data_IF_513630311154
#
_entry.id   IF_513630311154
#
_cell.length_a   1.000
_cell.length_b   1.000
_cell.length_c   1.000
_cell.angle_alpha   90.00
_cell.angle_beta   90.00
_cell.angle_gamma   90.00
#
_symmetry.space_group_name_H-M   'P 1'
#
loop_
_entity.id
_entity.type
_entity.pdbx_description
1 polymer ?
#
# COMPACT_ATOMS: atom_id res chain seq x y z
N UNK A 1 19.39 -21.69 22.17
CA UNK A 1 19.75 -21.24 20.90
C UNK A 1 18.85 -20.42 20.15
N UNK A 2 19.72 -19.50 19.15
CA UNK A 2 19.13 -18.30 18.75
C UNK A 2 18.76 -19.08 17.51
N UNK A 3 17.41 -18.73 16.55
CA UNK A 3 16.94 -19.07 15.34
C UNK A 3 17.80 -18.01 14.57
N UNK A 4 18.63 -18.41 13.47
CA UNK A 4 19.09 -17.66 12.60
C UNK A 4 18.11 -16.41 11.66
N UNK A 5 18.83 -15.26 10.83
CA UNK A 5 17.43 -14.94 11.03
C UNK A 5 17.41 -15.09 9.13
N UNK A 6 16.67 -15.32 8.73
CA UNK A 6 16.25 -16.40 7.13
C UNK A 6 17.07 -15.05 6.11
N UNK A 7 18.43 -15.67 5.43
CA UNK A 7 18.70 -14.69 4.27
C UNK A 7 18.15 -14.64 2.80
N UNK A 8 16.99 -13.74 2.81
CA UNK A 8 15.92 -13.81 1.93
C UNK A 8 16.39 -12.34 1.04
N UNK A 9 16.45 -12.31 0.14
CA UNK A 9 17.06 -11.14 -0.62
C UNK A 9 15.85 -10.25 -1.18
N UNK A 10 16.10 -8.69 -0.34
CA UNK A 10 14.94 -8.00 -0.51
C UNK A 10 13.85 -7.34 -1.86
N UNK A 11 15.36 -7.74 -2.44
CA UNK A 11 14.65 -7.69 -3.82
C UNK A 11 14.43 -8.74 -4.68
N UNK A 12 13.00 -8.67 -5.45
CA UNK A 12 12.70 -9.31 -6.63
C UNK A 12 13.03 -9.68 -7.69
N UNK A 13 13.11 -8.53 -8.53
CA UNK A 13 13.67 -7.99 -9.68
C UNK A 13 14.80 -7.12 -9.55
N UNK A 14 15.70 -6.63 -10.10
CA UNK A 14 16.53 -5.48 -9.85
C UNK A 14 16.83 -5.14 -11.57
N UNK A 15 16.27 -4.27 -11.97
CA UNK A 15 16.91 -3.74 -13.85
C UNK A 15 17.43 -2.18 -13.35
N UNK A 16 18.93 -2.70 -12.89
CA UNK A 16 19.82 -1.53 -13.09
C UNK A 16 19.12 -0.90 -11.68
N UNK A 17 19.09 0.75 -12.24
CA UNK A 17 18.62 1.48 -10.51
C UNK A 17 17.34 1.39 -10.11
N UNK A 18 16.24 0.86 -11.01
CA UNK A 18 14.98 0.23 -10.27
C UNK A 18 15.12 -1.27 -9.67
N UNK A 19 15.00 -0.93 -9.06
CA UNK A 19 15.04 -2.54 -7.75
C UNK A 19 13.43 -2.37 -7.11
N UNK A 20 13.02 -3.59 -8.08
CA UNK A 20 11.22 -4.16 -7.26
C UNK A 20 11.62 -5.10 -6.33
N UNK A 21 11.12 -4.71 -5.10
CA UNK A 21 11.26 -4.59 -3.35
C UNK A 21 9.86 -5.55 -3.04
N UNK A 22 10.37 -6.81 -2.17
CA UNK A 22 9.21 -7.78 -1.54
C UNK A 22 7.78 -6.85 -0.97
N UNK A 23 8.57 -5.74 -0.18
CA UNK A 23 7.32 -5.11 0.81
C UNK A 23 6.55 -4.36 -0.32
N UNK A 24 7.26 -3.65 -1.64
CA UNK A 24 6.44 -3.08 -2.14
C UNK A 24 5.15 -3.72 -3.00
N UNK A 25 5.60 -4.95 -3.43
CA UNK A 25 4.69 -5.88 -4.30
C UNK A 25 3.30 -6.03 -2.88
N UNK A 26 4.26 -6.40 -1.28
CA UNK A 26 3.22 -6.92 -1.12
C UNK A 26 2.07 -5.91 -0.50
N UNK A 27 2.47 -4.26 -0.64
CA UNK A 27 1.63 -3.47 -0.64
C UNK A 27 0.83 -3.17 -1.74
N UNK A 28 1.06 -3.16 -2.61
CA UNK A 28 -0.12 -3.61 -4.01
C UNK A 28 -0.85 -4.63 -4.01
N UNK A 29 -0.51 -5.94 -3.52
CA UNK A 29 -1.33 -7.07 -3.18
C UNK A 29 -2.44 -6.68 -1.84
N UNK A 30 -1.67 -6.16 -1.04
CA UNK A 30 -2.37 -5.60 0.61
C UNK A 30 -3.97 -4.17 -0.43
N UNK A 31 -3.38 -3.71 -0.92
CA UNK A 31 -4.40 -2.75 -1.57
C UNK A 31 -5.46 -3.60 -2.47
N UNK A 32 -5.11 -4.39 -3.33
CA UNK A 32 -5.65 -5.17 -4.60
C UNK A 32 -6.92 -5.77 -3.65
N UNK A 33 -6.40 -6.42 -2.54
CA UNK A 33 -6.98 -7.80 -1.49
C UNK A 33 -8.41 -6.78 -0.88
N UNK A 34 -7.34 -5.19 -0.35
CA UNK A 34 -8.60 -4.72 0.01
C UNK A 34 -9.42 -4.15 -0.91
N UNK A 35 -9.19 -3.39 -2.01
CA UNK A 35 -10.38 -3.14 -3.00
C UNK A 35 -11.18 -3.99 -3.60
N UNK A 36 -10.48 -5.39 -3.48
CA UNK A 36 -11.82 -6.71 -3.97
C UNK A 36 -12.65 -7.24 -3.14
N UNK A 37 -12.42 -6.43 -1.51
CA UNK A 37 -13.01 -6.56 -0.79
C UNK A 37 -14.07 -5.91 -0.15
N UNK A 38 -13.96 -4.59 -0.46
CA UNK A 38 -14.55 -3.69 -0.62
C UNK A 38 -16.10 -3.56 -1.76
N UNK A 39 -15.79 -4.04 -3.18
CA UNK A 39 -15.90 -4.11 -3.84
C UNK A 39 -17.11 -4.96 -4.19
N UNK A 40 -16.34 -6.63 -3.43
CA UNK A 40 -17.39 -7.21 -3.39
C UNK A 40 -18.52 -7.17 -2.11
N UNK A 41 -18.45 -6.28 -1.34
CA UNK A 41 -19.16 -5.47 -0.36
C UNK A 41 -20.39 -4.98 -0.61
N UNK A 42 -20.31 -4.19 -1.91
CA UNK A 42 -20.49 -3.37 -2.68
C UNK A 42 -21.65 -3.94 -3.40
N UNK A 43 -21.00 -5.06 -4.38
CA UNK A 43 -21.92 -5.36 -5.35
C UNK A 43 -23.00 -6.74 -4.27
N UNK A 44 -22.86 -6.97 -3.06
CA UNK A 44 -23.87 -7.65 -2.29
C UNK A 44 -24.83 -7.01 -1.52
N UNK A 45 -24.76 -5.73 -1.71
CA UNK A 45 -26.10 -5.05 -1.35
C UNK A 45 -25.18 -4.65 -0.19
N UNK A 46 -23.57 -4.49 0.64
CA UNK A 46 -24.06 -4.55 2.07
C UNK A 46 -23.23 -3.46 2.74
N UNK A 47 -23.12 -2.33 1.83
CA UNK A 47 -22.70 -0.88 1.89
C UNK A 47 -23.67 -0.19 1.08
N UNK A 48 -23.51 1.15 1.89
CA UNK A 48 -23.94 2.08 1.63
C UNK A 48 -23.51 3.05 -0.29
N UNK A 49 -22.12 2.47 0.23
CA UNK A 49 -20.94 3.09 -0.67
C UNK A 49 -21.16 2.38 -2.42
N UNK A 50 -21.32 3.52 -3.66
CA UNK A 50 -21.65 3.31 -4.95
C UNK A 50 -19.96 2.93 -5.30
N UNK A 51 -19.70 1.85 -6.44
CA UNK A 51 -17.75 1.47 -6.76
C UNK A 51 -17.79 2.76 -6.89
N UNK A 52 -18.43 3.76 -7.81
CA UNK A 52 -17.90 5.08 -8.41
C UNK A 52 -17.25 5.69 -6.69
N UNK A 53 -17.90 5.92 -5.74
CA UNK A 53 -17.63 6.60 -4.52
C UNK A 53 -16.13 5.85 -3.84
N UNK A 54 -16.23 4.50 -4.31
CA UNK A 54 -14.91 3.96 -3.86
C UNK A 54 -13.92 3.96 -4.79
N UNK A 55 -13.83 3.65 -5.45
CA UNK A 55 -12.83 4.26 -6.57
C UNK A 55 -12.27 5.35 -6.74
N UNK A 56 -13.38 6.86 -6.29
CA UNK A 56 -12.74 8.05 -5.52
C UNK A 56 -12.17 8.07 -4.28
N UNK A 57 -12.79 7.31 -3.53
CA UNK A 57 -12.25 6.93 -1.94
C UNK A 57 -10.99 6.80 -2.16
N UNK A 58 -11.21 5.49 -2.70
CA UNK A 58 -9.33 4.84 -2.71
C UNK A 58 -8.12 5.53 -3.43
N UNK A 59 -8.89 6.63 -4.63
CA UNK A 59 -7.77 7.97 -5.13
C UNK A 59 -7.18 8.73 -4.10
N UNK A 60 -8.03 8.93 -3.22
CA UNK A 60 -8.23 10.20 -2.54
C UNK A 60 -6.79 9.44 -0.97
N UNK A 61 -7.41 8.55 -0.87
CA UNK A 61 -6.77 7.59 0.07
C UNK A 61 -5.08 7.14 -0.07
N UNK A 62 -4.88 6.94 -1.32
CA UNK A 62 -3.59 7.22 -2.40
C UNK A 62 -2.82 8.24 -2.36
N UNK A 63 -3.66 9.33 -2.84
CA UNK A 63 -2.83 10.88 -2.99
C UNK A 63 -1.97 11.17 -1.79
N UNK A 64 -3.29 11.22 -0.41
CA UNK A 64 -3.44 11.35 1.11
C UNK A 64 -2.02 10.69 1.69
N UNK A 65 -1.98 9.42 1.39
CA UNK A 65 -1.18 8.68 1.88
C UNK A 65 0.53 9.26 1.11
N UNK A 66 0.73 9.38 -0.21
CA UNK A 66 1.57 9.96 -0.33
C UNK A 66 1.90 11.24 -0.22
N UNK A 67 0.93 12.39 -0.03
CA UNK A 67 1.18 13.44 0.50
C UNK A 67 1.35 13.69 2.08
N UNK A 68 0.85 12.50 3.05
CA UNK A 68 0.86 12.40 4.15
C UNK A 68 2.63 11.74 4.53
N UNK A 69 2.41 10.68 4.58
CA UNK A 69 4.47 10.15 4.27
C UNK A 69 5.60 10.97 4.03
N UNK A 70 5.20 12.23 3.30
CA UNK A 70 6.11 13.21 2.72
C UNK A 70 5.96 14.28 3.87
N UNK A 71 5.22 14.89 4.45
CA UNK A 71 4.42 15.70 5.18
C UNK A 71 5.32 15.50 6.69
N UNK A 72 4.92 13.70 7.17
CA UNK A 72 5.40 13.67 8.61
C UNK A 72 6.77 13.61 8.07
N UNK A 73 7.76 13.02 7.21
CA UNK A 73 9.13 12.75 7.32
C UNK A 73 9.72 13.95 7.38
N UNK A 74 8.85 15.27 6.36
CA UNK A 74 9.26 16.22 6.99
C UNK A 74 9.43 17.09 8.32
N UNK A 75 8.15 17.16 8.71
CA UNK A 75 7.41 17.75 9.77
C UNK A 75 8.30 17.04 11.38
N UNK A 76 8.41 16.03 10.86
CA UNK A 76 9.13 14.94 11.80
C UNK A 76 10.39 14.49 12.69
N UNK A 77 10.72 14.23 11.34
CA UNK A 77 12.04 13.70 11.28
C UNK A 77 13.27 14.35 10.35
N UNK A 78 13.03 15.61 9.14
CA UNK A 78 13.78 16.56 8.79
C UNK A 78 13.69 17.97 9.15
N UNK A 79 12.74 18.50 10.12
CA UNK A 79 12.47 19.52 10.40
C UNK A 79 13.33 19.26 12.34
N UNK A 80 14.15 20.07 12.90
CA UNK A 80 14.63 19.01 14.47
C UNK A 80 13.68 20.21 15.41
#
# INVERSE_FOLDING_TARGET
MTLPYPKIPPDIISFGPFKLRWYGVMYLVGYFVGYRLALSRIRRGASVLTQQQLDTLVAYLVVGMLIGARLIYVFVYDFP
#
